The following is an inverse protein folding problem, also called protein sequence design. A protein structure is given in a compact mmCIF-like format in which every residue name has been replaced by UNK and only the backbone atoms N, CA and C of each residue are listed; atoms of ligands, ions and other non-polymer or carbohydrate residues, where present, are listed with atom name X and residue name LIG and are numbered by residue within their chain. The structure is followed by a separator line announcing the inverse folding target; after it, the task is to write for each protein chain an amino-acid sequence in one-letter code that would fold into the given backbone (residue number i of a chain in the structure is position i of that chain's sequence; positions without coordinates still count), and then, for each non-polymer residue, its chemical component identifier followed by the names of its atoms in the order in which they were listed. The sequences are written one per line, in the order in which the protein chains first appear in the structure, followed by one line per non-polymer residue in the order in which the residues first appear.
data_IF_422398282015
#
_entry.id   IF_422398282015
#
_cell.length_a   1.000
_cell.length_b   1.000
_cell.length_c   1.000
_cell.angle_alpha   90.00
_cell.angle_beta   90.00
_cell.angle_gamma   90.00
#
_symmetry.space_group_name_H-M   'P 1'
#
loop_
_entity.id
_entity.type
_entity.pdbx_description
1 polymer ?
#
# COMPACT_ATOMS: atom_id res chain seq x y z
N UNK A 1 -8.99 53.89 -5.56
CA UNK A 1 -9.35 52.94 -5.27
C UNK A 1 -9.39 51.68 -5.87
N UNK A 2 -8.10 50.72 -5.32
CA UNK A 2 -8.23 49.28 -6.36
C UNK A 2 -9.25 48.56 -6.38
N UNK A 3 -10.07 48.40 -7.26
CA UNK A 3 -11.12 46.99 -7.24
C UNK A 3 -10.22 45.74 -7.09
N UNK A 4 -9.80 45.35 -5.74
CA UNK A 4 -9.60 44.18 -5.56
C UNK A 4 -10.40 43.07 -6.52
N UNK A 5 -9.93 42.18 -7.67
CA UNK A 5 -10.24 41.40 -8.18
C UNK A 5 -10.75 40.06 -7.84
N UNK A 6 -12.39 40.00 -7.64
CA UNK A 6 -12.96 38.85 -6.66
C UNK A 6 -12.25 37.55 -7.38
N UNK A 7 -11.47 37.25 -8.44
CA UNK A 7 -11.21 35.99 -8.70
C UNK A 7 -10.01 35.98 -8.22
N UNK A 8 -8.81 36.68 -7.49
CA UNK A 8 -7.65 36.63 -6.54
C UNK A 8 -8.47 36.54 -5.03
N UNK A 9 -9.64 36.93 -4.73
CA UNK A 9 -9.63 36.69 -3.31
C UNK A 9 -10.33 35.27 -3.14
N UNK A 10 -10.74 35.04 -4.30
CA UNK A 10 -11.63 33.40 -4.34
C UNK A 10 -10.14 32.75 -4.29
N UNK A 11 -8.72 32.32 -5.27
CA UNK A 11 -7.86 31.79 -5.24
C UNK A 11 -7.35 31.78 -3.83
N UNK A 12 -7.39 32.82 -3.05
CA UNK A 12 -6.49 32.82 -2.03
C UNK A 12 -7.23 32.20 -1.24
N UNK A 13 -8.03 32.17 -1.05
CA UNK A 13 -9.63 31.62 0.17
C UNK A 13 -9.41 29.79 -0.05
N UNK A 14 -9.29 29.50 -1.41
CA UNK A 14 -8.95 28.42 -1.60
C UNK A 14 -7.57 27.64 -1.42
N UNK A 15 -6.53 28.27 -1.35
CA UNK A 15 -5.17 28.41 -1.00
C UNK A 15 -5.38 28.15 0.79
N UNK A 16 -5.66 29.03 1.16
CA UNK A 16 -5.98 29.10 2.71
C UNK A 16 -6.72 27.74 3.19
N UNK A 17 -7.89 27.81 2.79
CA UNK A 17 -8.35 26.52 2.89
C UNK A 17 -7.57 25.05 2.77
N UNK A 18 -7.39 25.17 1.60
CA UNK A 18 -5.99 23.96 1.22
C UNK A 18 -4.66 23.77 1.94
N UNK A 19 -4.41 24.68 2.96
CA UNK A 19 -3.44 25.11 3.62
C UNK A 19 -3.85 24.27 5.26
N UNK A 20 -4.83 24.74 5.54
CA UNK A 20 -5.77 24.74 6.46
C UNK A 20 -5.67 22.93 6.62
N UNK A 21 -6.07 22.31 5.66
CA UNK A 21 -6.55 21.24 5.82
C UNK A 21 -5.40 20.19 5.86
N UNK A 22 -4.15 20.54 4.82
CA UNK A 22 -2.62 19.75 4.68
C UNK A 22 -2.04 19.71 5.88
N UNK A 23 -2.36 21.10 6.46
CA UNK A 23 -1.91 21.48 7.98
C UNK A 23 -2.36 20.27 9.18
N UNK A 24 -3.96 20.29 9.16
CA UNK A 24 -4.36 19.32 9.82
C UNK A 24 -3.89 17.95 9.17
N UNK A 25 -4.29 17.53 7.76
CA UNK A 25 -3.79 16.21 8.27
C UNK A 25 -1.92 15.66 8.52
N UNK A 26 -1.35 16.69 8.06
CA UNK A 26 0.27 16.52 8.89
C UNK A 26 0.17 16.30 10.29
N UNK A 27 -0.44 17.01 10.78
CA UNK A 27 -0.81 17.01 12.54
C UNK A 27 -1.19 15.71 13.04
N UNK A 28 -1.72 15.09 12.33
CA UNK A 28 -3.20 13.90 12.68
C UNK A 28 -2.13 12.85 12.11
N UNK A 29 -0.60 12.56 11.05
CA UNK A 29 0.10 11.67 10.70
C UNK A 29 1.03 11.95 11.98
N UNK A 30 1.81 13.02 11.67
CA UNK A 30 2.92 13.19 12.99
C UNK A 30 2.09 12.10 14.30
N UNK A 31 0.56 12.20 14.87
CA UNK A 31 0.16 11.64 15.91
C UNK A 31 0.03 10.18 15.63
N UNK A 32 -0.29 9.62 14.98
CA UNK A 32 -0.82 8.32 14.21
C UNK A 32 -0.32 7.75 13.39
N UNK A 33 1.34 7.95 12.52
CA UNK A 33 1.89 6.82 11.74
C UNK A 33 2.70 6.06 12.44
N UNK A 34 1.87 5.22 12.25
CA UNK A 34 2.89 3.87 12.17
C UNK A 34 4.09 3.53 11.22
N UNK A 35 4.84 2.22 11.42
CA UNK A 35 5.48 1.96 10.63
C UNK A 35 5.07 1.30 9.05
N UNK A 36 5.63 1.48 8.41
CA UNK A 36 5.65 1.12 7.15
C UNK A 36 5.46 -0.37 6.78
N UNK A 37 7.20 -0.70 6.91
CA UNK A 37 7.26 -2.06 6.89
C UNK A 37 6.11 -3.35 7.92
N UNK A 38 6.24 -3.20 8.71
CA UNK A 38 5.66 -3.58 10.09
C UNK A 38 3.81 -3.89 9.62
N UNK A 39 3.12 -2.63 9.06
CA UNK A 39 1.51 -2.60 9.01
C UNK A 39 0.88 -2.20 7.97
N UNK A 40 1.84 -2.42 6.70
CA UNK A 40 1.07 -1.95 5.56
C UNK A 40 0.62 -3.31 5.23
N UNK A 41 1.13 -4.11 5.19
CA UNK A 41 0.61 -6.24 4.74
C UNK A 41 -0.39 -6.01 5.56
N UNK A 42 -1.01 -5.93 6.75
CA UNK A 42 -2.37 -6.24 7.47
C UNK A 42 -3.19 -4.92 7.17
N UNK A 43 -2.81 -3.94 6.77
CA UNK A 43 -3.66 -2.58 6.33
C UNK A 43 -4.16 -3.30 4.79
N UNK A 44 -3.54 -3.41 4.41
CA UNK A 44 -3.98 -4.39 3.17
C UNK A 44 -5.20 -5.60 3.33
N UNK A 45 -4.83 -6.83 3.97
CA UNK A 45 -5.65 -7.80 4.06
C UNK A 45 -6.61 -7.60 4.76
N UNK A 46 -6.36 -6.83 5.96
CA UNK A 46 -7.70 -6.15 6.51
C UNK A 46 -9.09 -5.47 5.25
N UNK A 47 -8.47 -4.38 4.80
CA UNK A 47 -9.18 -3.96 3.63
C UNK A 47 -10.31 -4.77 2.63
N UNK A 48 -9.06 -5.49 1.87
CA UNK A 48 -9.42 -6.56 1.66
C UNK A 48 -10.57 -7.40 1.64
N UNK A 49 -10.33 -8.12 3.16
CA UNK A 49 -11.16 -9.07 3.54
C UNK A 49 -12.34 -7.47 4.10
N UNK A 50 -12.53 -7.21 4.44
CA UNK A 50 -13.85 -6.25 4.52
C UNK A 50 -14.47 -5.94 3.00
N UNK A 51 -14.22 -6.29 2.21
CA UNK A 51 -14.49 -5.90 0.83
C UNK A 51 -13.88 -4.81 0.11
N UNK A 52 -13.34 -4.00 0.78
CA UNK A 52 -12.74 -2.50 0.37
C UNK A 52 -11.18 -2.60 -0.65
N UNK A 53 -11.44 -1.71 -1.16
CA UNK A 53 -9.74 -1.34 -2.17
C UNK A 53 -9.21 -0.32 -1.42
N UNK A 54 -7.37 -0.90 -1.26
CA UNK A 54 -6.51 -0.10 -0.27
C UNK A 54 -6.43 0.79 -1.95
N UNK A 55 -6.43 2.23 -1.16
CA UNK A 55 -5.73 3.16 -1.75
C UNK A 55 -4.04 3.92 -1.07
N UNK A 56 -3.37 4.46 -1.47
CA UNK A 56 -2.20 4.90 -0.90
C UNK A 56 -2.40 6.46 -1.58
N UNK A 57 -2.36 7.64 -0.56
CA UNK A 57 -2.01 8.92 -0.84
C UNK A 57 -0.68 9.32 -0.34
N UNK A 58 0.08 10.05 -0.86
CA UNK A 58 0.85 10.67 -0.34
C UNK A 58 1.41 11.94 -0.27
N UNK A 59 0.13 12.69 -1.48
CA UNK A 59 -0.21 14.52 -1.60
C UNK A 59 -1.69 14.53 -1.27
N UNK A 60 -1.63 16.09 -1.02
CA UNK A 60 -2.99 16.42 -0.64
C UNK A 60 -2.60 17.88 -1.34
N UNK A 61 -3.67 18.35 -2.34
CA UNK A 61 -3.82 19.65 -3.01
C UNK A 61 -2.32 19.94 -3.75
N UNK A 62 -0.95 19.13 -4.17
CA UNK A 62 -0.53 19.18 -4.99
C UNK A 62 1.38 18.93 -3.25
N UNK A 63 0.62 19.10 -2.23
CA UNK A 63 1.35 18.82 -1.25
C UNK A 63 2.10 17.84 -0.53
N UNK A 64 3.34 17.07 -0.64
CA UNK A 64 3.75 15.98 -0.64
C UNK A 64 3.47 15.78 1.06
N UNK A 65 2.68 15.10 1.55
CA UNK A 65 2.72 14.40 3.94
C UNK A 65 4.31 14.47 3.62
N UNK A 66 4.69 15.35 4.79
CA UNK A 66 5.33 14.61 5.48
C UNK A 66 5.74 14.77 7.22
N UNK A 67 6.09 14.28 7.98
CA UNK A 67 6.62 14.20 8.93
C UNK A 67 8.18 14.50 9.65
N UNK A 68 8.38 15.54 10.26
CA UNK A 68 9.48 15.93 10.66
C UNK A 68 10.59 15.52 9.33
N UNK A 69 10.13 15.74 7.75
CA UNK A 69 10.77 16.19 7.17
C UNK A 69 11.32 14.82 6.48
N UNK A 70 10.59 13.59 6.75
CA UNK A 70 10.56 12.68 6.11
C UNK A 70 8.83 12.09 5.53
N UNK A 71 8.50 11.35 4.44
CA UNK A 71 7.56 11.34 3.62
C UNK A 71 6.68 10.71 4.57
N UNK A 72 5.47 10.74 4.72
CA UNK A 72 4.37 10.08 5.05
C UNK A 72 3.25 9.50 3.69
N UNK A 73 2.61 8.27 4.12
CA UNK A 73 1.72 7.98 3.44
C UNK A 73 0.50 7.30 4.14
N UNK A 74 -1.05 8.14 3.50
CA UNK A 74 -2.35 8.27 3.98
C UNK A 74 -2.68 6.81 3.45
N UNK A 75 -3.04 5.71 3.70
CA UNK A 75 -4.14 4.40 3.74
C UNK A 75 -4.87 4.49 3.49
N UNK A 76 -6.21 4.84 2.59
CA UNK A 76 -7.32 4.81 2.83
C UNK A 76 -8.13 2.84 1.99
N UNK A 77 -9.10 2.29 3.31
CA UNK A 77 -9.62 1.61 3.07
C UNK A 77 -10.86 1.87 1.66
N UNK A 78 -11.29 1.93 0.58
CA UNK A 78 -12.44 2.88 -0.01
C UNK A 78 -13.49 1.32 0.03
N UNK A 79 -15.07 1.61 0.44
CA UNK A 79 -15.84 0.63 0.10
C UNK A 79 -15.44 -0.45 0.86
N UNK A 80 -15.19 -0.58 1.60
CA UNK A 80 -15.53 -1.49 2.57
C UNK A 80 -16.53 -1.68 3.65
N UNK A 81 -17.00 -2.76 4.25
CA UNK A 81 -17.84 -2.50 4.96
C UNK A 81 -18.66 -1.80 6.36
N UNK A 82 -17.09 -1.24 6.67
CA UNK A 82 -16.62 -0.59 8.03
C UNK A 82 -15.76 -1.56 9.24
N UNK A 83 -15.13 -3.14 8.70
CA UNK A 83 -15.05 -3.57 9.96
C UNK A 83 -13.46 -3.24 9.48
N UNK A 84 -12.83 -3.26 8.82
CA UNK A 84 -11.10 -2.87 8.57
C UNK A 84 -11.24 -0.99 9.13
N UNK A 85 -10.17 -0.70 9.42
CA UNK A 85 -10.12 0.65 9.50
C UNK A 85 -10.09 1.42 8.19
N UNK A 86 -11.36 2.39 8.33
CA UNK A 86 -11.21 3.28 7.45
C UNK A 86 -9.76 4.07 6.63
N UNK A 87 -8.98 4.45 7.69
CA UNK A 87 -7.26 5.21 6.81
C UNK A 87 -6.37 4.64 8.26
N UNK A 88 -5.29 4.93 7.86
CA UNK A 88 -4.30 4.47 8.54
C UNK A 88 -3.05 5.34 8.27
N UNK A 89 -2.22 6.44 8.68
CA UNK A 89 -0.96 7.20 8.59
C UNK A 89 0.20 5.81 8.80
N UNK A 90 0.89 6.31 7.70
CA UNK A 90 2.35 5.29 7.43
C UNK A 90 3.62 6.49 8.02
N UNK A 91 4.47 5.95 8.09
CA UNK A 91 6.01 6.56 7.92
C UNK A 91 7.16 5.47 7.99
N UNK A 92 8.55 6.08 7.65
CA UNK A 92 9.22 5.13 7.18
C UNK A 92 8.72 4.53 6.18
N UNK A 93 8.74 4.93 5.06
CA UNK A 93 8.37 4.13 3.58
C UNK A 93 9.67 3.76 2.89
N UNK A 94 9.85 2.41 2.40
CA UNK A 94 11.39 2.94 1.20
C UNK A 94 11.08 3.60 0.40
N UNK A 95 12.00 3.75 -0.38
CA UNK A 95 11.73 5.08 -1.40
C UNK A 95 11.17 4.62 -2.90
N UNK A 96 11.63 2.96 -3.10
CA UNK A 96 10.95 2.10 -4.15
C UNK A 96 9.40 1.69 -4.32
N UNK A 97 9.02 2.16 -2.87
CA UNK A 97 7.95 1.51 -2.61
C UNK A 97 6.95 3.06 -2.56
N UNK A 98 7.43 4.26 -1.87
CA UNK A 98 7.04 5.65 -1.91
C UNK A 98 6.90 5.85 -3.43
N UNK A 99 8.00 5.10 -4.66
CA UNK A 99 7.67 5.55 -6.07
C UNK A 99 6.54 4.84 -6.65
N UNK A 100 6.75 3.39 -5.99
CA UNK A 100 5.24 2.55 -6.93
C UNK A 100 4.08 3.38 -5.85
N UNK A 101 3.81 3.84 -5.24
CA UNK A 101 2.86 4.56 -4.71
C UNK A 101 2.11 5.42 -5.40
N UNK A 102 3.60 6.24 -5.84
CA UNK A 102 3.51 7.68 -6.81
C UNK A 102 3.11 7.07 -7.97
N UNK A 103 3.41 6.51 -8.46
CA UNK A 103 3.11 6.27 -9.93
C UNK A 103 2.29 5.34 -10.61
N UNK A 104 1.97 3.88 -9.73
CA UNK A 104 0.97 3.33 -9.86
C UNK A 104 -0.29 3.05 -8.93
N UNK A 105 -1.04 2.63 -9.93
CA UNK A 105 -2.62 2.27 -9.42
C UNK A 105 -2.98 0.89 -9.04
N UNK A 106 -3.25 0.32 -8.13
CA UNK A 106 -3.55 -1.00 -7.18
C UNK A 106 -1.87 -1.43 -7.27
N UNK A 107 -0.96 -0.53 -6.84
CA UNK A 107 -0.05 -0.80 -6.05
C UNK A 107 0.13 -1.95 -4.67
N UNK A 108 -1.11 -1.77 -4.51
CA UNK A 108 -1.53 -2.74 -3.16
C UNK A 108 -1.42 -4.52 -3.53
N UNK A 109 -1.80 -4.18 -4.72
CA UNK A 109 -1.32 -5.86 -5.05
C UNK A 109 0.12 -6.45 -5.06
N UNK A 110 0.90 -5.92 -5.05
CA UNK A 110 2.49 -5.80 -5.45
C UNK A 110 2.98 -5.57 -3.84
N UNK A 111 2.47 -4.75 -2.87
CA UNK A 111 2.32 -4.82 -1.87
C UNK A 111 1.89 -5.28 -1.07
N UNK A 112 1.02 -6.55 -1.32
CA UNK A 112 0.55 -7.34 -0.35
C UNK A 112 1.42 -8.55 -0.72
N UNK A 113 2.26 -8.77 -2.05
CA UNK A 113 2.79 -9.76 -1.76
C UNK A 113 4.65 -9.91 -1.18
N UNK A 114 4.87 -8.53 -0.86
CA UNK A 114 6.08 -7.74 -0.28
C UNK A 114 5.62 -7.79 1.16
N UNK A 115 4.60 -7.79 1.61
CA UNK A 115 4.23 -7.48 2.93
C UNK A 115 3.64 -8.49 3.98
N UNK A 116 2.79 -9.59 2.93
CA UNK A 116 2.69 -10.40 3.50
C UNK A 116 2.72 -11.71 3.75
N UNK A 117 2.83 -12.34 4.75
CA UNK A 117 2.73 -14.07 4.43
C UNK A 117 2.23 -14.59 3.68
N UNK A 118 3.32 -16.09 3.10
CA UNK A 118 2.43 -16.15 1.87
C UNK A 118 0.94 -16.51 2.00
N UNK A 119 0.66 -16.96 3.11
CA UNK A 119 -0.58 -17.87 3.04
C UNK A 119 -1.90 -16.65 3.21
N UNK A 120 -1.19 -15.66 3.10
CA UNK A 120 -2.03 -14.29 3.51
C UNK A 120 -2.75 -13.83 2.11
N UNK A 121 -1.06 -13.52 1.57
CA UNK A 121 -1.14 -13.21 0.00
C UNK A 121 -2.01 -14.30 -1.04
N UNK A 122 -1.61 -15.50 -0.73
CA UNK A 122 -2.49 -16.47 -1.44
C UNK A 122 -3.90 -16.55 -1.29
N UNK A 123 -4.44 -16.03 -0.07
CA UNK A 123 -5.59 -15.77 0.35
C UNK A 123 -7.00 -14.90 -0.62
N UNK A 124 -5.55 -13.67 -0.90
CA UNK A 124 -6.13 -12.43 -0.86
C UNK A 124 -6.16 -12.77 -2.69
N UNK A 125 -5.15 -13.09 -3.50
CA UNK A 125 -4.90 -13.76 -4.69
C UNK A 125 -6.57 -14.75 -5.04
N UNK A 126 -6.66 -15.30 -4.16
CA UNK A 126 -7.92 -16.07 -4.30
C UNK A 126 -9.38 -15.98 -4.10
N UNK A 127 -9.58 -14.56 -3.29
CA UNK A 127 -10.51 -13.64 -3.39
C UNK A 127 -10.76 -12.79 -4.42
N UNK A 128 -9.71 -12.67 -5.14
CA UNK A 128 -9.78 -11.65 -6.23
C UNK A 128 -9.80 -12.65 -7.97
N UNK A 129 -10.48 -13.41 -7.78
CA UNK A 129 -10.35 -14.58 -9.14
C UNK A 129 -10.75 -13.88 -10.06
N UNK A 130 -10.99 -12.87 -10.68
CA UNK A 130 -11.55 -12.29 -11.79
C UNK A 130 -10.25 -11.37 -12.37
N UNK A 131 -9.10 -11.40 -11.65
CA UNK A 131 -8.50 -10.77 -11.56
C UNK A 131 -7.12 -11.70 -12.94
N UNK A 132 -6.67 -11.54 -13.98
CA UNK A 132 -5.68 -12.34 -14.43
C UNK A 132 -3.95 -12.41 -14.15
N UNK A 133 -3.66 -11.18 -13.67
CA UNK A 133 -2.25 -11.04 -13.41
C UNK A 133 -2.18 -11.66 -12.38
N UNK A 134 -2.41 -11.04 -10.88
CA UNK A 134 -2.40 -12.09 -9.70
C UNK A 134 -2.28 -13.73 -9.40
N UNK A 135 -2.86 -14.30 -10.38
CA UNK A 135 -3.25 -15.29 -10.40
C UNK A 135 -1.94 -16.20 -11.67
N UNK A 136 -1.33 -15.40 -12.22
CA UNK A 136 0.04 -15.68 -13.00
C UNK A 136 0.98 -15.53 -12.19
N UNK A 137 1.36 -14.06 -11.59
CA UNK A 137 2.72 -14.07 -11.00
C UNK A 137 2.42 -15.24 -9.63
N UNK A 138 1.54 -15.51 -8.82
CA UNK A 138 1.17 -16.23 -7.68
C UNK A 138 1.51 -17.87 -8.34
N UNK A 139 0.95 -18.14 -9.10
CA UNK A 139 1.19 -19.12 -9.94
C UNK A 139 2.49 -19.30 -10.71
N UNK A 140 3.35 -18.73 -10.82
CA UNK A 140 4.64 -19.02 -10.94
C UNK A 140 5.50 -18.60 -9.88
N UNK A 141 5.44 -18.16 -8.96
CA UNK A 141 6.26 -18.25 -7.80
C UNK A 141 5.41 -20.06 -6.87
N UNK A 142 4.43 -20.13 -6.98
CA UNK A 142 4.21 -21.77 -7.11
C UNK A 142 4.42 -22.86 -7.59
N UNK A 143 4.89 -22.76 -9.36
CA UNK A 143 5.47 -23.32 -9.84
C UNK A 143 7.06 -23.44 -9.42
N UNK A 144 7.49 -22.31 -9.26
CA UNK A 144 8.79 -22.27 -8.91
C UNK A 144 9.78 -22.86 -7.43
N UNK A 145 8.33 -22.42 -6.49
CA UNK A 145 8.86 -23.23 -5.33
C UNK A 145 8.28 -25.00 -5.34
N UNK A 146 7.39 -25.38 -5.82
CA UNK A 146 7.17 -26.52 -6.00
C UNK A 146 8.44 -27.34 -7.07
N UNK A 147 8.93 -26.72 -7.88
CA UNK A 147 10.40 -27.03 -8.61
C UNK A 147 11.55 -27.38 -7.52
N UNK A 148 11.46 -26.22 -6.78
CA UNK A 148 12.72 -26.10 -5.91
C UNK A 148 12.45 -27.31 -4.60
N UNK A 149 11.24 -27.85 -4.19
CA UNK A 149 10.88 -28.73 -3.72
C UNK A 149 11.17 -29.91 -3.51
N UNK A 150 10.59 -30.55 -5.31
CA UNK A 150 11.14 -31.48 -6.23
C UNK A 150 12.59 -31.46 -6.18
N UNK A 151 13.45 -30.88 -6.28
CA UNK A 151 14.85 -30.62 -7.11
C UNK A 151 15.59 -30.98 -4.90
N UNK A 152 14.84 -30.40 -4.17
CA UNK A 152 16.17 -30.99 -2.77
C UNK A 152 15.11 -32.26 -2.35
N UNK A 153 13.61 -32.60 -2.64
CA UNK A 153 13.38 -33.82 -2.63
C UNK A 153 13.77 -35.26 -3.37
N UNK A 154 14.24 -35.04 -4.34
CA UNK A 154 15.29 -35.98 -5.52
C UNK A 154 17.00 -35.93 -4.49
N UNK A 155 17.46 -34.50 -4.48
CA UNK A 155 18.61 -34.58 -3.96
C UNK A 155 18.88 -35.62 -2.48
N UNK A 156 17.59 -35.68 -1.56
CA UNK A 156 17.46 -36.40 -0.34
C UNK A 156 17.44 -38.18 -0.38
N UNK A 157 16.99 -38.42 -1.55
CA UNK A 157 16.50 -40.25 -2.21
C UNK A 157 17.79 -40.12 -3.19
N UNK A 158 19.02 -39.64 -3.38
CA UNK A 158 19.86 -39.50 -3.84
C UNK A 158 20.43 -41.30 -3.47
N UNK A 159 20.33 -42.02 -4.05
CA UNK A 159 21.50 -43.40 -3.45
C UNK A 159 22.73 -43.20 -3.40
N UNK A 160 23.27 -43.32 -2.08
CA UNK A 160 24.40 -43.75 -2.17
C UNK A 160 24.94 -45.06 -2.51
N UNK A 161 26.13 -44.89 -3.57
CA UNK A 161 26.63 -46.13 -3.86
C UNK A 161 27.44 -46.65 -2.25
N UNK A 162 26.91 -47.83 -2.13
CA UNK A 162 27.85 -48.74 -1.33
C UNK A 162 28.91 -48.92 -1.90
N UNK A 163 30.05 -48.57 -1.54
CA UNK A 163 31.29 -49.24 -1.92
C UNK A 163 31.22 -50.54 -0.99
#
# INVERSE_FOLDING_TARGET
MERINDVEILERMKEDWADMIYNRLVREAGRKAVDWNRYVGDFIYQCRRDGGVPMFKTKYAGKRFEIGSKPAVLGICYGGRGMAKDSQWFKNIPEHELELVERETGEWRELAIRHLPWEKAEELAMMNLSEPIIRKEVHAIMMGDRLLERMLGEKLTGHFPRD
#
